data_IF_036973385975
#
_entry.id   IF_036973385975
#
_cell.length_a   1.000
_cell.length_b   1.000
_cell.length_c   1.000
_cell.angle_alpha   90.00
_cell.angle_beta   90.00
_cell.angle_gamma   90.00
#
_symmetry.space_group_name_H-M   'P 1'
#
loop_
_entity.id
_entity.type
_entity.pdbx_description
1 polymer ?
#
# COMPACT_ATOMS: atom_id res chain seq x y z
N UNK A 1 6.16 14.16 10.90
CA UNK A 1 5.74 13.55 9.83
C UNK A 1 7.27 13.53 8.66
N UNK A 2 7.08 12.44 7.80
CA UNK A 2 8.25 11.87 6.95
C UNK A 2 7.94 12.72 6.06
N UNK A 3 9.07 13.87 5.39
CA UNK A 3 8.99 14.45 4.61
C UNK A 3 9.63 14.16 2.60
N UNK A 4 10.11 13.67 2.82
CA UNK A 4 11.21 12.52 2.03
C UNK A 4 10.99 10.89 2.63
N UNK A 5 10.61 9.97 2.11
CA UNK A 5 10.14 8.86 2.44
C UNK A 5 9.95 7.96 1.42
N UNK A 6 9.67 7.04 1.95
CA UNK A 6 9.19 5.69 0.64
C UNK A 6 8.19 4.49 1.87
N UNK A 7 7.26 4.34 1.05
CA UNK A 7 6.57 2.66 1.74
C UNK A 7 6.57 2.03 0.77
N UNK A 8 6.80 0.62 1.41
CA UNK A 8 7.31 -0.86 0.45
C UNK A 8 6.17 -1.76 1.40
N UNK A 9 4.94 -1.77 0.36
CA UNK A 9 4.20 -3.00 0.55
C UNK A 9 4.03 -4.08 0.11
N UNK A 10 4.55 -5.33 1.07
CA UNK A 10 5.12 -6.43 0.78
C UNK A 10 4.50 -7.92 0.98
N UNK A 11 3.72 -7.80 -0.29
CA UNK A 11 2.68 -9.53 -0.57
C UNK A 11 3.44 -10.84 0.32
N UNK A 12 3.10 -11.87 0.71
CA UNK A 12 3.18 -13.30 0.82
C UNK A 12 4.27 -13.72 -0.26
N UNK A 13 3.47 -13.39 -1.77
CA UNK A 13 4.55 -14.18 -2.84
C UNK A 13 5.72 -13.86 -3.23
N UNK A 14 5.80 -12.62 -2.34
CA UNK A 14 7.23 -12.20 -3.20
C UNK A 14 7.11 -10.84 -4.00
N UNK A 15 5.95 -10.33 -4.53
CA UNK A 15 5.13 -9.34 -5.09
C UNK A 15 5.71 -7.62 -3.83
N UNK A 16 6.09 -6.70 -4.23
CA UNK A 16 5.92 -5.33 -3.99
C UNK A 16 5.80 -4.41 -4.75
N UNK A 17 4.71 -3.51 -3.86
CA UNK A 17 4.80 -2.08 -4.93
C UNK A 17 5.28 -0.86 -3.85
N UNK A 18 6.21 -0.12 -4.29
CA UNK A 18 6.74 1.19 -3.57
C UNK A 18 6.02 2.36 -3.69
N UNK A 19 5.36 3.13 -2.70
CA UNK A 19 4.55 4.71 -2.61
C UNK A 19 5.68 5.58 -2.47
N UNK A 20 5.64 6.56 -2.47
CA UNK A 20 6.18 7.54 -1.76
C UNK A 20 5.47 7.94 -0.12
N UNK A 21 5.80 8.38 0.72
CA UNK A 21 5.97 8.76 1.84
C UNK A 21 3.55 10.07 1.98
N UNK A 22 4.68 10.67 0.57
CA UNK A 22 3.54 12.06 0.34
C UNK A 22 2.31 11.36 -0.75
N UNK A 23 2.69 10.15 -1.56
CA UNK A 23 1.73 9.66 -2.45
C UNK A 23 0.50 9.45 -1.41
N UNK A 24 0.78 8.65 -0.27
CA UNK A 24 -0.07 7.94 0.73
C UNK A 24 -0.97 9.14 1.89
N UNK A 25 0.03 10.01 2.19
CA UNK A 25 -0.32 10.79 3.20
C UNK A 25 -0.48 12.17 3.02
N UNK A 26 0.21 12.67 2.04
CA UNK A 26 0.30 14.24 1.94
C UNK A 26 -0.48 14.32 0.83
N UNK A 27 -2.30 13.78 -0.10
CA UNK A 27 -2.55 14.37 -1.04
C UNK A 27 -3.66 15.52 -0.27
N UNK A 28 -3.85 16.11 -1.89
CA UNK A 28 -5.22 17.67 -1.74
C UNK A 28 -6.59 16.76 -1.82
N UNK A 29 -6.62 15.60 -2.51
CA UNK A 29 -8.13 15.22 -2.93
C UNK A 29 -8.82 14.15 -1.32
N UNK A 30 -8.12 13.90 -0.20
CA UNK A 30 -8.13 13.95 1.15
C UNK A 30 -8.65 12.19 0.33
N UNK A 31 -8.45 11.48 -0.29
CA UNK A 31 -8.77 9.84 -0.71
C UNK A 31 -7.56 9.24 0.17
N UNK A 32 -7.61 8.96 1.28
CA UNK A 32 -6.85 7.79 1.81
C UNK A 32 -6.19 6.71 1.44
N UNK A 33 -5.26 5.92 1.65
CA UNK A 33 -4.98 4.55 1.41
C UNK A 33 -5.83 3.91 2.13
N UNK A 34 -6.35 2.49 1.67
CA UNK A 34 -7.38 1.41 2.07
C UNK A 34 -6.54 0.23 2.65
N UNK A 35 -6.51 -0.43 3.74
CA UNK A 35 -5.76 -1.34 4.35
C UNK A 35 -7.36 -2.30 4.26
N UNK A 36 -7.59 -3.14 3.29
CA UNK A 36 -9.06 -3.90 3.88
C UNK A 36 -8.88 -4.86 3.89
N UNK A 37 -9.61 -5.86 4.63
CA UNK A 37 -9.62 -7.22 5.22
C UNK A 37 -10.89 -7.80 4.03
N UNK A 38 -10.40 -8.93 4.00
CA UNK A 38 -11.58 -9.75 2.81
C UNK A 38 -12.26 -10.36 4.01
N UNK A 39 -13.57 -10.67 3.57
CA UNK A 39 -14.15 -11.82 4.22
C UNK A 39 -14.20 -12.91 4.05
N UNK A 40 -13.52 -13.35 3.17
CA UNK A 40 -13.42 -14.33 2.37
C UNK A 40 -12.21 -15.29 2.74
N UNK A 41 -12.12 -16.00 3.33
CA UNK A 41 -10.64 -16.82 3.24
C UNK A 41 -10.13 -17.25 1.68
N UNK A 42 -9.68 -16.54 1.10
CA UNK A 42 -9.41 -16.33 -0.44
C UNK A 42 -8.15 -17.14 -0.38
N UNK A 43 -7.69 -17.67 -1.29
CA UNK A 43 -6.20 -17.97 -1.66
C UNK A 43 -5.34 -16.84 -1.85
N UNK A 44 -6.04 -15.58 -1.85
CA UNK A 44 -5.38 -14.43 -2.37
C UNK A 44 -5.04 -13.70 -0.74
N UNK A 45 -4.91 -13.55 0.35
CA UNK A 45 -4.43 -13.75 1.57
C UNK A 45 -5.64 -12.58 1.74
N UNK A 46 -5.60 -12.77 3.47
CA UNK A 46 -6.66 -11.46 4.39
C UNK A 46 -6.69 -10.38 4.01
N UNK A 47 -5.14 -9.74 3.94
CA UNK A 47 -4.87 -8.24 4.01
C UNK A 47 -4.89 -7.79 2.26
N UNK A 48 -5.41 -6.53 1.70
CA UNK A 48 -4.91 -5.69 0.03
C UNK A 48 -5.16 -4.75 0.73
N UNK A 49 -3.84 -3.78 0.16
CA UNK A 49 -3.53 -2.47 0.21
C UNK A 49 -3.89 -1.62 -0.89
N UNK A 50 -4.56 -1.14 -1.51
CA UNK A 50 -4.86 0.13 -2.30
C UNK A 50 -5.09 1.32 -2.16
N UNK A 51 -4.72 2.21 -3.17
CA UNK A 51 -4.98 3.87 -2.98
C UNK A 51 -5.96 4.07 -4.02
N UNK A 52 -7.29 4.52 -3.68
CA UNK A 52 -8.17 4.16 -4.39
C UNK A 52 -8.39 5.46 -5.96
N UNK A 53 -7.27 6.36 -5.79
CA UNK A 53 -6.87 7.40 -6.89
C UNK A 53 -5.93 7.07 -7.61
N UNK A 54 -5.44 5.74 -7.31
CA UNK A 54 -4.32 5.39 -8.03
C UNK A 54 -5.06 4.59 -9.97
N UNK A 55 -4.54 4.94 -10.83
CA UNK A 55 -4.85 4.37 -12.18
C UNK A 55 -4.19 2.86 -12.07
N UNK A 56 -3.18 2.95 -11.45
CA UNK A 56 -2.64 1.25 -11.86
C UNK A 56 -3.22 0.29 -10.81
N UNK A 57 -3.23 -0.81 -11.34
CA UNK A 57 -4.29 -2.10 -11.10
C UNK A 57 -3.16 -2.81 -10.06
N UNK A 58 -2.16 -2.76 -10.73
CA UNK A 58 -0.39 -3.34 -10.26
C UNK A 58 0.04 -2.64 -8.96
N UNK A 59 -0.48 -1.52 -8.98
CA UNK A 59 0.26 -1.27 -7.32
C UNK A 59 -1.51 -1.61 -5.99
N UNK A 60 -2.08 -2.54 -6.69
CA UNK A 60 -3.61 -2.77 -5.44
C UNK A 60 -2.67 -4.11 -4.98
N UNK A 61 -1.71 -4.21 -4.15
CA UNK A 61 -1.57 -5.30 -3.44
C UNK A 61 -2.44 -6.27 -2.69
N UNK A 62 -1.97 -7.39 -3.06
CA UNK A 62 -3.15 -8.61 -2.62
C UNK A 62 -2.13 -9.48 -1.06
N UNK A 63 -2.54 -10.05 -0.64
CA UNK A 63 -2.10 -11.11 0.45
C UNK A 63 -0.82 -10.23 1.34
N UNK A 64 -1.25 -8.90 1.76
CA UNK A 64 -0.56 -7.83 2.27
C UNK A 64 0.43 -9.04 3.66
N UNK A 65 1.60 -9.09 3.21
CA UNK A 65 2.27 -9.13 5.01
C UNK A 65 2.73 -8.16 5.91
N UNK A 66 3.37 -7.25 5.25
CA UNK A 66 4.51 -6.07 5.71
C UNK A 66 4.19 -4.90 4.98
N UNK A 67 4.27 -3.43 6.00
CA UNK A 67 4.70 -2.54 5.40
C UNK A 67 5.63 -2.20 6.13
N UNK A 68 6.63 -1.43 5.24
CA UNK A 68 8.13 -1.40 5.72
C UNK A 68 8.40 0.38 5.77
N UNK A 69 8.26 2.04 6.19
CA UNK A 69 8.42 3.03 6.35
C UNK A 69 10.31 2.97 6.19
N UNK A 70 10.92 3.96 5.01
CA UNK A 70 12.16 4.09 4.82
C UNK A 70 11.78 5.74 4.95
N UNK A 71 12.53 6.69 5.48
CA UNK A 71 13.20 7.69 5.46
C UNK A 71 14.38 7.77 4.33
N UNK A 72 13.95 9.00 3.85
CA UNK A 72 15.12 9.14 2.74
C UNK A 72 15.87 10.06 3.28
N UNK A 73 17.59 10.05 3.02
CA UNK A 73 17.95 11.99 3.71
C UNK A 73 18.46 12.55 2.13
#
# INVERSE_FOLDING_TARGET
>A
WIRNGVVCVASVDGYRAIFSFSELFNRYDQVGPILSVSDKDEKSGFYRFFLPSDFYADRAVKAVKELYFFKIN
#
